data_IF_569582113025
#
_entry.id   IF_569582113025
#
_cell.length_a   1.000
_cell.length_b   1.000
_cell.length_c   1.000
_cell.angle_alpha   90.00
_cell.angle_beta   90.00
_cell.angle_gamma   90.00
#
_symmetry.space_group_name_H-M   'P 1'
#
loop_
_entity.id
_entity.type
_entity.pdbx_description
1 polymer ?
#
# COMPACT_ATOMS: atom_id res chain seq x y z
N UNK A 1 -19.21 12.72 1.29
CA UNK A 1 -19.48 11.79 0.08
C UNK A 1 -18.12 11.95 -0.81
N UNK A 2 -17.87 12.76 -1.22
CA UNK A 2 -16.68 12.96 -2.26
C UNK A 2 -15.15 12.61 -1.60
N UNK A 3 -15.16 12.29 -0.54
CA UNK A 3 -14.18 11.20 -0.24
C UNK A 3 -13.44 9.91 -0.49
N UNK A 4 -14.90 9.67 -0.40
CA UNK A 4 -15.40 8.39 -0.20
C UNK A 4 -15.30 7.64 -1.87
N UNK A 5 -15.69 8.70 -2.68
CA UNK A 5 -15.62 8.13 -3.97
C UNK A 5 -14.04 7.67 -4.79
N UNK A 6 -12.91 8.72 -4.04
CA UNK A 6 -12.06 8.66 -4.65
C UNK A 6 -11.14 7.72 -3.80
N UNK A 7 -11.58 7.33 -2.94
CA UNK A 7 -10.45 6.33 -1.94
C UNK A 7 -11.18 4.85 -2.75
N UNK A 8 -12.69 5.30 -2.80
CA UNK A 8 -12.91 3.57 -3.87
C UNK A 8 -12.50 3.20 -4.92
N UNK A 9 -12.11 3.95 -5.85
CA UNK A 9 -12.12 4.18 -6.86
C UNK A 9 -9.89 3.69 -6.71
N UNK A 10 -9.52 4.45 -5.73
CA UNK A 10 -8.07 4.29 -5.39
C UNK A 10 -7.98 2.38 -4.96
N UNK A 11 -8.72 2.17 -4.37
CA UNK A 11 -8.68 1.06 -3.63
C UNK A 11 -9.06 0.02 -4.44
N UNK A 12 -9.76 0.20 -5.94
CA UNK A 12 -10.33 -0.71 -6.43
C UNK A 12 -9.01 -1.09 -7.64
N UNK A 13 -8.10 -0.11 -8.11
CA UNK A 13 -7.49 0.47 -8.81
C UNK A 13 -5.92 -0.60 -8.21
N UNK A 14 -5.89 -0.58 -7.04
CA UNK A 14 -4.87 -0.74 -6.44
C UNK A 14 -5.12 -2.68 -6.49
N UNK A 15 -6.24 -2.94 -5.86
CA UNK A 15 -6.40 -4.43 -5.74
C UNK A 15 -6.15 -4.98 -7.37
N UNK A 16 -6.62 -4.68 -8.20
CA UNK A 16 -6.82 -5.23 -9.69
C UNK A 16 -5.58 -5.20 -10.05
N UNK A 17 -4.22 -4.07 -9.63
CA UNK A 17 -3.15 -4.08 -10.41
C UNK A 17 -2.41 -5.13 -9.50
N UNK A 18 -2.30 -4.72 -8.26
CA UNK A 18 -1.32 -6.12 -7.57
C UNK A 18 -1.86 -7.48 -8.07
N UNK A 19 -2.88 -7.88 -7.92
CA UNK A 19 -3.80 -9.38 -8.78
C UNK A 19 -3.24 -9.56 -9.62
N UNK A 20 -2.95 -8.93 -11.03
CA UNK A 20 -2.38 -8.71 -12.30
C UNK A 20 -1.08 -8.78 -11.79
N UNK A 21 -0.24 -8.18 -11.04
CA UNK A 21 1.23 -8.39 -11.06
C UNK A 21 1.40 -9.91 -10.01
N UNK A 22 0.77 -10.33 -9.75
CA UNK A 22 0.75 -11.91 -8.80
C UNK A 22 0.23 -12.96 -10.21
N UNK A 23 -0.43 -12.85 -10.73
CA UNK A 23 -0.95 -13.41 -11.54
C UNK A 23 0.63 -13.70 -12.83
N UNK A 24 1.04 -12.25 -13.04
CA UNK A 24 2.00 -12.44 -13.91
C UNK A 24 3.87 -13.35 -13.80
N UNK A 25 3.72 -12.69 -12.51
CA UNK A 25 4.75 -13.10 -11.89
C UNK A 25 4.87 -14.40 -11.18
N UNK A 26 3.91 -14.94 -10.49
CA UNK A 26 4.15 -16.44 -9.90
C UNK A 26 3.15 -17.07 -10.57
N UNK A 27 3.33 -17.86 -11.64
CA UNK A 27 1.82 -19.10 -11.68
C UNK A 27 1.97 -20.30 -10.95
N UNK A 28 3.43 -20.25 -10.04
CA UNK A 28 3.55 -21.32 -9.50
C UNK A 28 3.00 -21.27 -7.53
N UNK A 29 2.95 -20.20 -7.36
CA UNK A 29 3.34 -19.69 -6.15
C UNK A 29 2.53 -18.39 -5.83
N UNK A 30 1.54 -18.45 -6.58
CA UNK A 30 0.44 -17.11 -6.51
C UNK A 30 -0.05 -17.24 -4.64
N UNK A 31 -0.37 -18.43 -4.19
CA UNK A 31 -1.11 -18.17 -2.69
C UNK A 31 0.00 -17.78 -1.95
N UNK A 32 1.00 -18.47 -1.68
CA UNK A 32 2.40 -18.05 -1.07
C UNK A 32 2.50 -16.31 -1.25
N UNK A 33 2.30 -15.82 -2.39
CA UNK A 33 2.49 -14.42 -2.72
C UNK A 33 1.26 -13.76 -1.99
N UNK A 34 -0.04 -14.21 -2.06
CA UNK A 34 -1.07 -13.57 -1.48
C UNK A 34 -0.76 -13.64 -0.28
N UNK A 35 -0.77 -14.83 0.36
CA UNK A 35 -0.94 -14.49 2.10
C UNK A 35 -0.11 -13.90 2.78
N UNK A 36 1.38 -13.49 1.74
CA UNK A 36 2.34 -12.59 2.53
C UNK A 36 1.71 -11.25 2.14
N UNK A 37 0.74 -10.90 0.95
CA UNK A 37 0.17 -9.52 0.41
C UNK A 37 -1.00 -9.20 2.10
N UNK A 38 -1.39 -10.65 2.60
CA UNK A 38 -2.54 -10.40 3.36
C UNK A 38 -1.91 -9.90 4.85
N UNK A 39 -0.99 -10.54 4.64
CA UNK A 39 -0.06 -9.81 6.58
C UNK A 39 0.35 -9.08 6.01
N UNK A 40 1.28 -8.32 4.94
CA UNK A 40 1.50 -6.90 5.25
C UNK A 40 0.57 -5.71 5.29
N UNK A 41 -0.69 -6.54 4.90
CA UNK A 41 -2.06 -5.70 4.71
C UNK A 41 -2.46 -5.59 6.15
N UNK A 42 -2.39 -6.17 6.89
CA UNK A 42 -3.21 -6.80 8.47
C UNK A 42 -2.11 -5.68 9.28
N UNK A 43 -0.61 -6.28 9.04
CA UNK A 43 0.50 -5.65 9.79
C UNK A 43 0.67 -3.69 9.36
N UNK A 44 0.00 -3.36 8.44
CA UNK A 44 -0.08 -1.96 7.66
C UNK A 44 -1.41 -1.39 8.75
N UNK A 45 -2.45 -1.86 9.02
CA UNK A 45 -3.56 -1.59 9.28
C UNK A 45 -3.25 -1.90 11.26
N UNK A 46 -2.20 -2.61 11.58
CA UNK A 46 -2.00 -2.46 13.00
C UNK A 46 -1.18 -1.19 13.28
N UNK A 47 0.15 -1.28 12.28
CA UNK A 47 0.88 -0.34 12.67
C UNK A 47 1.12 1.30 12.32
N UNK A 48 -0.28 1.32 11.23
CA UNK A 48 -0.39 2.94 10.76
C UNK A 48 -1.52 3.68 11.88
N UNK A 49 -2.27 3.15 12.34
CA UNK A 49 -3.03 4.16 13.66
C UNK A 49 -1.79 4.88 14.50
N UNK A 50 -1.23 3.80 14.93
CA UNK A 50 -0.38 4.65 16.25
C UNK A 50 0.47 5.21 15.61
N UNK A 51 1.13 5.25 14.38
CA UNK A 51 1.79 6.04 13.48
C UNK A 51 1.40 7.12 13.36
N UNK A 52 0.29 7.48 13.22
CA UNK A 52 -0.50 8.16 12.43
C UNK A 52 -0.93 9.15 13.74
N UNK A 53 -1.06 8.28 15.02
CA UNK A 53 -1.43 9.47 16.12
C UNK A 53 -0.47 10.16 17.18
N UNK A 54 1.03 9.23 16.89
CA UNK A 54 2.40 10.45 16.95
C UNK A 54 2.22 11.48 15.92
N UNK A 55 2.13 11.01 14.85
CA UNK A 55 2.79 11.98 14.01
C UNK A 55 1.49 13.25 13.99
N UNK A 56 0.22 12.74 14.26
CA UNK A 56 -0.75 14.51 15.00
C UNK A 56 -0.34 14.66 15.59
N UNK A 57 0.08 14.18 16.45
CA UNK A 57 0.58 14.48 18.25
C UNK A 57 2.05 15.31 18.10
N UNK A 58 2.84 15.75 17.08
CA UNK A 58 3.90 15.92 16.96
C UNK A 58 3.87 17.10 15.99
N UNK A 59 3.55 17.12 14.72
CA UNK A 59 3.57 17.50 13.64
C UNK A 59 1.81 17.92 13.14
N UNK A 60 1.08 18.07 13.70
CA UNK A 60 -0.40 18.42 13.60
C UNK A 60 -0.50 17.66 12.21
N UNK A 61 -2.08 17.73 11.90
CA UNK A 61 -2.66 17.62 10.58
C UNK A 61 -2.05 17.31 9.27
N UNK A 62 -1.52 18.67 9.19
CA UNK A 62 -0.81 18.21 7.47
C UNK A 62 0.16 17.46 7.45
N UNK A 63 1.62 17.97 8.59
CA UNK A 63 2.59 17.10 8.80
C UNK A 63 2.49 15.39 8.67
N UNK A 64 1.19 14.35 9.31
CA UNK A 64 0.65 13.74 9.17
C UNK A 64 0.25 13.11 7.85
N UNK A 65 -0.12 14.18 6.85
CA UNK A 65 -0.52 13.83 5.46
C UNK A 65 0.32 13.57 4.81
N UNK A 66 1.72 14.38 5.40
CA UNK A 66 2.78 14.90 3.67
C UNK A 66 3.71 13.49 4.50
N UNK A 67 4.18 13.53 5.22
CA UNK A 67 4.81 11.65 5.61
C UNK A 67 3.94 10.62 5.16
N UNK A 68 3.15 10.46 5.81
CA UNK A 68 2.29 9.35 4.56
C UNK A 68 2.30 8.98 3.66
N UNK A 69 2.32 10.58 2.38
CA UNK A 69 2.41 10.58 1.35
C UNK A 69 3.85 10.19 1.22
N UNK A 70 4.86 10.89 1.81
CA UNK A 70 6.58 10.53 1.48
C UNK A 70 6.69 8.46 1.64
N UNK A 71 5.80 8.17 2.73
CA UNK A 71 6.02 6.74 2.79
C UNK A 71 5.63 6.39 1.65
N UNK A 72 4.16 6.41 1.14
CA UNK A 72 3.34 6.14 -0.04
C UNK A 72 4.29 5.85 -1.23
N UNK A 73 4.70 7.46 -1.59
CA UNK A 73 6.03 7.57 -2.69
C UNK A 73 7.30 7.11 -2.37
N UNK A 74 7.93 6.64 -1.53
CA UNK A 74 9.26 5.92 -1.57
C UNK A 74 8.92 4.20 -1.83
N UNK A 75 7.34 3.84 -1.71
CA UNK A 75 7.23 2.67 -2.34
C UNK A 75 7.11 2.58 -3.90
N UNK A 76 6.70 3.87 -4.79
CA UNK A 76 6.67 3.56 -5.74
C UNK A 76 8.72 3.01 -6.31
N UNK A 77 9.30 4.13 -6.34
CA UNK A 77 10.87 3.71 -7.10
C UNK A 77 11.43 2.12 -5.95
N UNK A 78 10.98 1.90 -5.27
CA UNK A 78 11.04 0.28 -4.50
C UNK A 78 10.94 -0.72 -5.15
N UNK A 79 9.08 -0.44 -5.96
CA UNK A 79 8.07 -1.38 -6.78
C UNK A 79 9.07 -1.12 -8.51
N UNK A 80 9.36 -0.25 -8.92
CA UNK A 80 10.46 -0.04 -9.97
C UNK A 80 11.31 -1.34 -10.09
N UNK A 81 11.97 -1.90 -9.58
CA UNK A 81 13.20 -3.01 -9.75
C UNK A 81 12.45 -4.50 -9.40
N UNK A 82 11.10 -4.76 -9.21
CA UNK A 82 10.30 -5.66 -8.87
C UNK A 82 10.01 -6.40 -10.46
N UNK A 83 10.45 -5.53 -11.82
CA UNK A 83 10.34 -5.45 -12.93
C UNK A 83 11.25 -6.14 -13.30
N UNK A 84 11.42 -7.49 -13.40
CA UNK A 84 12.47 -8.31 -13.99
C UNK A 84 12.04 -9.78 -14.32
N UNK A 85 10.74 -9.87 -15.34
CA UNK A 85 10.82 -11.16 -16.01
C UNK A 85 11.78 -11.58 -16.51
N UNK A 86 12.67 -12.50 -16.57
CA UNK A 86 13.55 -13.38 -17.29
C UNK A 86 12.63 -14.31 -17.65
#
# INVERSE_FOLDING_TARGET
PRFCFLSGLSLAGIFVSINAILAQHFDKRRNTAFSLLMAVTGLNGFLIPPLVQFFYSTYGSRGAFLLLGAVLFNAFPAAIPIKSPA
#
